data_IF_580438034039
#
_entry.id   IF_580438034039
#
_cell.length_a   1.000
_cell.length_b   1.000
_cell.length_c   1.000
_cell.angle_alpha   90.00
_cell.angle_beta   90.00
_cell.angle_gamma   90.00
#
_symmetry.space_group_name_H-M   'P 1'
#
loop_
_entity.id
_entity.type
_entity.pdbx_description
1 polymer ?
#
# COMPACT_ATOMS: atom_id res chain seq x y z
N UNK A 1 -4.76 7.79 -0.09
CA UNK A 1 -4.33 8.84 0.66
C UNK A 1 -4.10 8.47 1.88
N UNK A 2 -4.71 7.05 2.63
CA UNK A 2 -4.09 6.90 3.72
C UNK A 2 -3.43 6.50 4.75
N UNK A 3 -2.03 6.05 2.85
CA UNK A 3 -0.86 5.67 3.36
C UNK A 3 -0.20 7.18 4.06
N UNK A 4 -0.97 7.96 3.92
CA UNK A 4 0.15 8.97 4.77
C UNK A 4 0.15 8.58 6.03
N UNK A 5 -0.82 8.65 6.82
CA UNK A 5 -0.54 8.16 8.42
C UNK A 5 0.75 7.12 8.75
N UNK A 6 0.73 6.31 7.65
CA UNK A 6 2.13 4.90 8.19
C UNK A 6 3.10 6.23 7.86
N UNK A 7 3.19 6.94 7.18
CA UNK A 7 4.59 7.76 6.85
C UNK A 7 4.86 8.68 8.13
N UNK A 8 3.78 9.55 8.53
CA UNK A 8 3.51 10.46 10.02
C UNK A 8 4.27 9.57 11.00
N UNK A 9 3.73 8.17 10.96
CA UNK A 9 4.31 7.49 12.02
C UNK A 9 5.96 7.02 11.79
N UNK A 10 5.92 6.94 10.65
CA UNK A 10 7.67 6.27 10.23
C UNK A 10 8.51 7.39 10.63
N UNK A 11 8.11 8.77 10.09
CA UNK A 11 8.79 10.07 9.82
C UNK A 11 8.92 10.33 11.98
N UNK A 12 8.05 9.98 12.57
CA UNK A 12 8.16 10.32 13.82
C UNK A 12 9.50 8.91 14.96
N UNK A 13 9.07 7.85 13.90
CA UNK A 13 10.30 6.36 14.15
C UNK A 13 11.88 6.88 13.99
N UNK A 14 11.75 8.23 12.94
CA UNK A 14 13.31 7.81 12.03
C UNK A 14 13.83 9.13 13.25
N UNK A 15 12.80 10.40 13.94
CA UNK A 15 13.03 11.22 14.51
C UNK A 15 13.88 10.78 15.49
N UNK A 16 13.15 9.79 16.40
CA UNK A 16 13.39 9.06 17.74
C UNK A 16 14.53 8.27 17.90
N UNK A 17 14.59 7.33 17.06
CA UNK A 17 15.72 6.48 17.09
C UNK A 17 17.37 7.08 16.38
N UNK A 18 16.96 8.20 15.41
CA UNK A 18 18.03 8.95 15.10
C UNK A 18 18.75 8.69 13.73
N UNK A 19 17.84 7.30 13.09
CA UNK A 19 18.54 6.27 11.94
C UNK A 19 17.05 7.27 10.46
N UNK A 20 17.77 6.79 9.41
CA UNK A 20 16.47 6.45 8.08
C UNK A 20 16.02 5.29 8.23
N UNK A 21 15.00 5.20 7.73
CA UNK A 21 14.02 3.51 7.55
C UNK A 21 15.14 3.07 6.84
N UNK A 22 15.57 3.61 5.68
CA UNK A 22 16.64 2.50 4.72
C UNK A 22 17.68 1.44 5.64
N UNK A 23 18.23 2.99 7.18
CA UNK A 23 18.86 1.84 7.64
C UNK A 23 18.59 1.46 9.11
N UNK A 24 17.10 1.09 9.35
CA UNK A 24 16.33 0.69 10.28
C UNK A 24 16.07 -0.56 10.05
N UNK A 25 16.11 -1.15 8.28
CA UNK A 25 15.32 -2.12 8.07
C UNK A 25 15.86 -2.70 6.73
N UNK A 26 16.02 -4.23 6.83
CA UNK A 26 16.96 -4.87 5.46
C UNK A 26 16.22 -5.23 4.04
N UNK A 27 14.86 -5.68 4.41
CA UNK A 27 13.93 -5.65 3.45
C UNK A 27 12.83 -4.94 3.32
N UNK A 28 11.78 -4.27 2.30
CA UNK A 28 10.58 -3.33 2.08
C UNK A 28 10.01 -4.11 1.31
N UNK A 29 8.77 -4.40 1.77
CA UNK A 29 7.65 -5.63 1.03
C UNK A 29 6.31 -4.54 0.98
N UNK A 30 5.62 -4.33 -0.50
CA UNK A 30 4.83 -3.59 -0.46
C UNK A 30 3.25 -3.60 -1.19
N UNK A 31 2.34 -3.29 -1.23
CA UNK A 31 1.23 -3.69 -1.77
C UNK A 31 0.66 -2.04 -2.15
N UNK A 32 -0.09 -2.35 -3.56
CA UNK A 32 -0.68 -0.90 -3.54
C UNK A 32 0.10 0.54 -3.27
N UNK A 33 -0.49 1.55 -3.02
CA UNK A 33 0.03 2.71 -2.02
C UNK A 33 1.03 2.35 -1.21
N UNK A 34 1.49 1.02 -0.46
CA UNK A 34 2.51 0.37 0.32
C UNK A 34 3.41 -0.08 -0.76
N UNK A 35 2.93 -0.08 -1.91
CA UNK A 35 4.33 -0.26 -2.92
C UNK A 35 5.20 0.88 -3.31
N UNK A 36 4.40 2.06 -3.52
CA UNK A 36 5.13 3.18 -3.75
C UNK A 36 6.24 3.28 -2.44
N UNK A 37 5.70 3.36 -1.31
CA UNK A 37 6.39 3.70 -0.30
C UNK A 37 7.68 2.59 0.29
N UNK A 38 7.55 1.03 0.08
CA UNK A 38 8.50 0.59 -0.15
C UNK A 38 9.96 0.46 -1.07
N UNK A 39 9.02 1.28 -2.52
CA UNK A 39 9.69 1.22 -3.75
C UNK A 39 10.69 2.89 -2.97
N UNK A 40 10.48 3.80 -2.45
CA UNK A 40 10.63 5.45 -1.85
C UNK A 40 11.69 4.97 -1.10
N UNK A 41 11.98 3.76 -0.20
CA UNK A 41 12.43 3.37 1.00
C UNK A 41 13.57 2.27 0.42
N UNK A 42 13.29 1.40 -0.60
CA UNK A 42 14.27 0.44 -0.82
C UNK A 42 15.33 0.77 -2.37
N UNK A 43 14.84 1.66 -3.42
CA UNK A 43 15.59 2.07 -3.91
C UNK A 43 16.08 3.37 -4.18
N UNK A 44 15.70 4.20 -3.66
CA UNK A 44 15.62 5.63 -3.82
C UNK A 44 16.20 6.23 -1.75
N UNK A 45 16.15 5.10 -1.31
CA UNK A 45 16.67 5.31 0.41
C UNK A 45 15.79 6.95 1.19
N UNK A 46 15.08 7.24 0.23
CA UNK A 46 14.09 8.70 0.98
C UNK A 46 13.86 7.97 2.35
N UNK A 47 14.13 9.45 3.01
CA UNK A 47 13.43 9.33 4.42
C UNK A 47 11.99 9.31 4.24
N UNK A 48 11.24 9.05 5.46
CA UNK A 48 9.76 9.03 5.77
C UNK A 48 9.15 10.66 5.33
N UNK A 49 9.19 11.58 5.12
CA UNK A 49 9.65 12.86 5.15
C UNK A 49 9.60 13.33 3.59
N UNK A 50 10.28 12.85 3.15
CA UNK A 50 10.48 12.88 1.90
C UNK A 50 9.85 12.52 0.69
N UNK A 51 9.22 11.04 1.16
CA UNK A 51 8.10 10.45 1.24
C UNK A 51 6.64 10.49 0.89
N UNK A 52 6.31 11.12 2.17
CA UNK A 52 5.59 11.94 2.23
C UNK A 52 5.28 13.23 1.30
N UNK A 53 6.16 14.34 1.28
CA UNK A 53 6.10 15.14 0.18
C UNK A 53 5.45 14.40 -1.53
N UNK A 54 5.87 13.12 -1.59
CA UNK A 54 5.19 13.02 -3.06
C UNK A 54 3.40 12.24 -2.87
N UNK A 55 2.99 12.40 -1.73
CA UNK A 55 1.63 12.81 -1.28
C UNK A 55 1.12 14.00 -0.81
N UNK A 56 1.75 14.97 -1.18
CA UNK A 56 1.09 16.10 -1.33
C UNK A 56 -0.09 16.43 -2.37
N UNK A 57 -1.04 17.27 -2.08
CA UNK A 57 -2.10 17.17 -2.63
C UNK A 57 -2.17 17.60 -4.12
N UNK A 58 -0.79 18.56 -4.99
CA UNK A 58 -1.05 18.49 -6.21
C UNK A 58 -0.05 17.18 -6.95
N UNK A 59 0.72 16.47 -6.03
CA UNK A 59 1.07 14.47 -6.63
C UNK A 59 -0.40 13.95 -6.91
N UNK A 60 -1.44 14.08 -5.53
CA UNK A 60 -2.48 13.32 -5.51
C UNK A 60 -3.34 13.80 -6.83
N UNK A 61 -3.47 15.04 -7.09
CA UNK A 61 -4.45 15.42 -8.17
C UNK A 61 -4.21 15.18 -9.29
N UNK A 62 -2.66 14.93 -9.54
CA UNK A 62 -2.07 14.60 -11.08
C UNK A 62 -2.16 13.43 -11.19
N UNK A 63 -2.44 11.87 -10.12
CA UNK A 63 -2.61 11.08 -10.26
C UNK A 63 -3.92 10.33 -10.48
N UNK A 64 -4.77 10.97 -9.90
CA UNK A 64 -6.20 11.38 -9.60
C UNK A 64 -6.83 12.39 -10.71
N UNK A 65 -6.08 12.51 -12.00
CA UNK A 65 -6.33 13.10 -13.06
C UNK A 65 -7.48 12.05 -13.80
N UNK A 66 -8.54 12.87 -14.11
CA UNK A 66 -9.48 12.19 -15.37
C UNK A 66 -10.36 13.14 -16.42
N UNK A 67 -10.30 12.29 -17.40
CA UNK A 67 -11.08 13.19 -18.46
C UNK A 67 -12.44 13.49 -18.25
N UNK A 68 -12.55 14.89 -17.46
CA UNK A 68 -13.86 15.47 -17.36
C UNK A 68 -15.18 15.51 -17.70
N UNK A 69 -15.61 14.75 -19.28
CA UNK A 69 -16.44 14.64 -19.91
C UNK A 69 -17.31 13.31 -20.15
N UNK A 70 -16.88 12.58 -18.90
CA UNK A 70 -17.50 11.20 -18.92
C UNK A 70 -18.31 11.28 -16.92
N UNK A 71 -17.89 12.03 -16.01
CA UNK A 71 -18.27 11.57 -14.93
C UNK A 71 -19.06 12.04 -14.39
N UNK A 72 -20.66 12.85 -15.33
CA UNK A 72 -21.33 13.25 -14.51
C UNK A 72 -22.91 12.31 -15.22
N UNK A 73 -22.82 11.29 -16.55
CA UNK A 73 -23.75 10.62 -17.31
C UNK A 73 -23.91 9.30 -16.75
N UNK A 74 -23.31 8.72 -16.12
CA UNK A 74 -23.29 7.32 -15.81
C UNK A 74 -23.84 7.13 -14.50
N UNK A 75 -24.98 6.60 -14.14
CA UNK A 75 -25.99 6.07 -12.95
C UNK A 75 -24.66 4.37 -12.55
N UNK A 76 -23.95 4.07 -13.74
CA UNK A 76 -23.06 2.59 -13.33
C UNK A 76 -21.74 2.97 -13.97
N UNK A 77 -20.51 2.74 -13.52
CA UNK A 77 -19.49 2.99 -13.71
C UNK A 77 -19.59 1.86 -14.75
N UNK A 78 -19.19 2.32 -15.71
CA UNK A 78 -18.67 1.49 -16.72
C UNK A 78 -17.03 1.26 -17.42
N UNK A 79 -16.43 2.61 -17.14
CA UNK A 79 -14.96 2.65 -17.06
C UNK A 79 -14.49 2.46 -16.29
N UNK A 80 -12.72 2.76 -15.87
CA UNK A 80 -11.92 3.11 -14.82
C UNK A 80 -12.20 4.53 -14.19
N UNK A 81 -12.27 5.07 -13.16
CA UNK A 81 -12.51 6.49 -12.26
C UNK A 81 -11.67 7.44 -12.73
N UNK A 82 -9.86 6.93 -13.34
CA UNK A 82 -8.53 7.78 -13.77
C UNK A 82 -8.06 7.02 -14.69
N UNK A 83 -6.93 7.33 -15.22
CA UNK A 83 -6.48 7.14 -16.15
C UNK A 83 -4.66 6.43 -15.78
N UNK A 84 -4.04 5.42 -16.18
CA UNK A 84 -2.44 5.33 -15.64
C UNK A 84 -1.32 6.52 -15.97
N UNK A 85 -2.01 7.97 -16.99
CA UNK A 85 -0.77 8.87 -17.50
C UNK A 85 -0.12 9.76 -16.52
N UNK A 86 -1.11 9.91 -15.33
CA UNK A 86 -0.80 11.12 -14.31
C UNK A 86 -0.12 10.30 -13.60
N UNK A 87 -0.44 9.19 -13.25
CA UNK A 87 0.55 8.11 -12.17
C UNK A 87 2.02 8.00 -12.66
N UNK A 88 1.79 7.37 -14.00
CA UNK A 88 3.11 6.96 -14.63
C UNK A 88 4.27 8.71 -14.37
N UNK A 89 3.49 9.68 -14.70
CA UNK A 89 3.65 10.88 -14.64
C UNK A 89 4.73 10.91 -13.32
N UNK A 90 3.91 11.01 -12.37
CA UNK A 90 4.30 11.06 -10.70
C UNK A 90 5.36 10.57 -10.63
N UNK A 91 5.56 8.87 -10.91
CA UNK A 91 6.63 8.17 -10.76
C UNK A 91 7.67 7.91 -11.49
N UNK A 92 7.57 9.12 -12.48
CA UNK A 92 8.84 9.38 -13.46
C UNK A 92 9.42 10.10 -12.64
N UNK A 93 8.93 11.48 -12.21
CA UNK A 93 9.46 12.32 -11.50
C UNK A 93 10.54 11.87 -9.88
N UNK A 94 9.56 10.46 -9.22
CA UNK A 94 10.37 10.25 -8.39
C UNK A 94 11.72 9.08 -8.74
N UNK A 95 11.33 8.35 -9.68
CA UNK A 95 12.01 7.17 -10.00
C UNK A 95 12.98 6.92 -11.42
N UNK A 96 12.55 8.27 -11.80
CA UNK A 96 13.38 8.09 -13.51
C UNK A 96 13.06 6.55 -14.28
N UNK A 97 14.24 6.40 -14.57
CA UNK A 97 14.52 5.28 -15.39
C UNK A 97 14.83 4.12 -14.59
N UNK A 98 15.00 3.76 -13.33
CA UNK A 98 15.20 3.26 -12.46
C UNK A 98 14.70 1.39 -12.71
N UNK A 99 15.44 0.54 -12.83
CA UNK A 99 14.78 -0.70 -12.16
C UNK A 99 15.04 -1.27 -10.78
N UNK A 100 14.36 -2.58 -10.69
CA UNK A 100 14.48 -3.12 -9.87
C UNK A 100 15.70 -3.39 -9.31
N UNK A 101 16.15 -4.08 -9.79
CA UNK A 101 17.80 -4.52 -9.51
C UNK A 101 18.76 -3.14 -8.99
N UNK A 102 18.48 -2.26 -9.53
CA UNK A 102 19.11 -0.60 -9.04
C UNK A 102 18.67 -0.66 -7.10
N UNK A 103 17.75 -1.04 -6.84
CA UNK A 103 17.68 -0.92 -5.23
C UNK A 103 18.97 -1.37 -4.28
N UNK A 104 18.37 -0.41 -3.18
CA UNK A 104 19.52 -0.36 -2.33
C UNK A 104 19.39 -1.45 -1.50
N UNK A 105 17.92 -1.97 -1.26
CA UNK A 105 17.86 -3.08 -0.48
C UNK A 105 16.76 -3.75 -0.72
N UNK A 106 16.87 -4.96 -0.69
CA UNK A 106 15.27 -5.98 -1.02
C UNK A 106 14.45 -5.31 -0.95
N UNK A 107 13.71 -5.18 -2.04
CA UNK A 107 12.51 -4.76 -2.40
C UNK A 107 11.36 -5.90 -3.24
N UNK A 108 10.27 -5.94 -2.27
CA UNK A 108 9.16 -6.76 -3.49
C UNK A 108 8.07 -6.01 -3.34
N UNK A 109 7.26 -5.89 -4.48
CA UNK A 109 5.41 -5.36 -4.50
C UNK A 109 4.80 -6.56 -4.82
N UNK A 110 3.40 -6.88 -4.45
CA UNK A 110 2.57 -8.00 -4.94
C UNK A 110 1.47 -7.02 -5.96
N UNK A 111 1.19 -8.18 -7.32
CA UNK A 111 0.21 -7.64 -7.96
C UNK A 111 -0.38 -8.59 -8.57
N UNK A 112 -1.73 -8.88 -9.26
CA UNK A 112 -2.34 -10.08 -9.64
C UNK A 112 -2.27 -10.04 -11.19
N UNK A 113 -1.80 -10.80 -11.63
CA UNK A 113 -1.83 -10.93 -13.35
C UNK A 113 -3.23 -11.61 -13.38
N UNK A 114 -3.66 -10.64 -14.97
CA UNK A 114 -5.13 -10.92 -15.05
C UNK A 114 -5.53 -12.33 -15.58
N UNK A 115 -4.50 -12.57 -16.14
CA UNK A 115 -4.43 -13.40 -17.87
C UNK A 115 -4.11 -15.09 -17.12
N UNK A 116 -2.96 -14.81 -16.69
CA UNK A 116 -2.62 -15.74 -15.69
C UNK A 116 -3.17 -16.22 -14.51
N UNK A 117 -4.24 -15.19 -14.01
CA UNK A 117 -5.37 -15.76 -12.65
C UNK A 117 -4.18 -15.96 -11.65
N UNK A 118 -3.42 -15.02 -11.14
CA UNK A 118 -2.43 -15.73 -10.43
C UNK A 118 -1.54 -14.50 -9.82
N UNK A 119 -1.35 -14.73 -8.43
CA UNK A 119 -0.64 -13.22 -7.60
C UNK A 119 1.04 -13.42 -8.45
N UNK A 120 1.15 -12.23 -8.68
CA UNK A 120 2.88 -11.93 -9.06
C UNK A 120 3.52 -10.75 -8.27
N UNK A 121 4.60 -11.44 -7.91
CA UNK A 121 5.49 -10.98 -7.04
C UNK A 121 6.47 -10.28 -7.91
N UNK A 122 6.77 -9.19 -8.15
CA UNK A 122 7.98 -8.48 -8.43
C UNK A 122 9.19 -7.94 -7.46
N UNK A 123 10.21 -8.06 -7.18
CA UNK A 123 11.18 -8.12 -6.50
C UNK A 123 12.96 -7.67 -7.35
N UNK A 124 13.43 -6.96 -6.39
CA UNK A 124 14.96 -6.36 -6.60
C UNK A 124 15.33 -7.66 -7.06
N UNK A 125 15.56 -8.73 -6.70
CA UNK A 125 16.16 -10.08 -7.06
C UNK A 125 15.77 -10.96 -7.61
N UNK A 126 14.27 -11.34 -8.26
CA UNK A 126 13.55 -12.23 -8.91
C UNK A 126 13.31 -11.54 -10.82
N UNK A 127 12.69 -10.49 -10.12
CA UNK A 127 12.81 -9.28 -11.58
C UNK A 127 13.61 -7.83 -11.75
N UNK A 128 14.78 -8.54 -11.67
CA UNK A 128 15.92 -6.89 -11.54
C UNK A 128 15.65 -6.58 -12.26
N UNK A 129 15.02 -6.49 -13.42
CA UNK A 129 15.18 -6.33 -14.50
C UNK A 129 14.23 -4.99 -15.08
N UNK A 130 13.16 -5.33 -14.33
CA UNK A 130 11.69 -4.55 -13.90
C UNK A 130 11.96 -3.01 -13.83
N UNK A 131 11.27 -2.37 -14.51
CA UNK A 131 11.30 -0.79 -14.35
C UNK A 131 10.54 -0.98 -12.64
N UNK A 132 11.01 -0.47 -12.06
CA UNK A 132 10.61 0.47 -10.66
C UNK A 132 8.99 1.37 -10.95
N UNK A 133 8.82 1.95 -12.14
CA UNK A 133 7.47 2.76 -12.32
C UNK A 133 6.30 1.38 -12.85
N UNK A 134 7.14 0.14 -13.29
CA UNK A 134 6.08 -0.75 -13.81
C UNK A 134 5.81 -1.28 -12.98
N UNK A 135 6.54 -2.19 -11.66
CA UNK A 135 6.01 -2.54 -10.65
C UNK A 135 5.46 -1.98 -9.32
N UNK A 136 5.67 -0.20 -9.56
CA UNK A 136 4.44 -0.02 -8.61
C UNK A 136 3.00 0.13 -9.65
N UNK A 137 3.21 0.93 -10.48
CA UNK A 137 2.07 0.54 -11.51
C UNK A 137 1.23 -0.19 -11.77
N UNK A 138 1.75 -2.15 -11.54
CA UNK A 138 1.14 -3.02 -11.06
C UNK A 138 0.69 -3.37 -10.56
N UNK A 139 1.37 -2.81 -8.90
CA UNK A 139 0.93 -3.05 -7.71
C UNK A 139 -0.32 -2.54 -7.35
N UNK A 140 -0.17 -1.07 -7.85
CA UNK A 140 -0.98 -0.03 -7.26
C UNK A 140 -2.68 0.08 -8.35
N UNK A 141 -3.00 -1.05 -9.59
CA UNK A 141 -3.52 -0.62 -10.59
C UNK A 141 -4.86 -1.26 -10.09
N UNK A 142 -5.41 -0.66 -8.87
CA UNK A 142 -6.89 -0.65 -7.94
C UNK A 142 -8.01 -0.89 -9.11
N UNK A 143 -8.80 -1.87 -8.77
CA UNK A 143 -9.96 -2.03 -10.34
C UNK A 143 -10.96 -0.53 -9.29
N UNK A 144 -11.83 -0.44 -10.48
CA UNK A 144 -12.89 0.56 -10.49
C UNK A 144 -11.89 1.81 -10.56
N UNK A 145 -11.05 2.17 -9.80
CA UNK A 145 -10.21 3.28 -9.70
C UNK A 145 -9.20 3.74 -11.21
N UNK A 146 -8.04 2.51 -11.27
CA UNK A 146 -7.74 2.56 -12.58
C UNK A 146 -8.32 1.19 -13.24
N UNK A 147 -7.23 1.63 -14.74
CA UNK A 147 -7.37 0.59 -15.84
C UNK A 147 -5.96 -0.48 -15.22
N UNK A 148 -6.71 -2.14 -15.32
CA UNK A 148 -5.45 -2.64 -15.62
C UNK A 148 -4.35 -2.08 -15.86
N UNK A 149 -3.06 -2.63 -16.02
CA UNK A 149 -2.02 -1.75 -16.16
C UNK A 149 -0.56 -3.46 -16.87
N UNK A 150 -0.76 -3.19 -18.31
CA UNK A 150 0.43 -3.71 -18.90
C UNK A 150 1.74 -3.54 -19.10
N UNK A 151 2.54 -4.67 -18.39
CA UNK A 151 4.08 -3.89 -17.84
C UNK A 151 4.70 -4.45 -19.10
N UNK A 152 6.14 -4.07 -19.27
CA UNK A 152 7.06 -4.37 -20.12
C UNK A 152 7.30 -5.72 -20.76
N UNK A 153 6.70 -6.93 -19.12
CA UNK A 153 6.87 -8.62 -19.90
C UNK A 153 5.61 -8.89 -20.31
N UNK A 154 4.76 -8.00 -20.90
CA UNK A 154 3.76 -8.20 -21.71
C UNK A 154 2.31 -8.72 -21.14
N UNK A 155 2.39 -8.50 -19.61
CA UNK A 155 1.60 -9.18 -18.65
C UNK A 155 0.62 -8.21 -18.42
N UNK A 156 -0.77 -8.44 -18.16
CA UNK A 156 -1.77 -7.57 -17.87
C UNK A 156 -1.61 -7.38 -16.11
N UNK A 157 -2.10 -6.56 -15.58
CA UNK A 157 -1.97 -6.57 -13.97
C UNK A 157 -2.83 -5.74 -13.26
N UNK A 158 -3.61 -6.42 -12.01
CA UNK A 158 -4.36 -5.39 -11.12
C UNK A 158 -3.54 -5.35 -9.72
N UNK A 159 -4.26 -4.27 -8.74
CA UNK A 159 -3.70 -4.03 -7.67
C UNK A 159 -3.63 -5.05 -6.46
N UNK A 160 -2.82 -5.73 -6.07
CA UNK A 160 -2.20 -6.46 -5.11
C UNK A 160 -3.01 -6.92 -4.09
N UNK A 161 -3.74 -6.11 -3.69
CA UNK A 161 -4.45 -6.22 -2.39
C UNK A 161 -5.76 -6.94 -2.72
N UNK A 162 -5.91 -7.36 -4.14
CA UNK A 162 -6.97 -8.29 -4.18
C UNK A 162 -6.21 -9.76 -3.22
N UNK A 163 -5.36 -10.04 -4.02
CA UNK A 163 -4.56 -11.01 -3.67
C UNK A 163 -4.17 -11.07 -1.67
N UNK A 164 -3.38 -10.35 -0.91
CA UNK A 164 -3.25 -9.96 0.54
C UNK A 164 -2.99 -7.89 0.44
N UNK A 165 -3.92 -7.74 1.20
CA UNK A 165 -3.75 -6.15 1.42
C UNK A 165 -3.14 -6.14 2.64
N UNK A 166 -2.51 -6.69 3.18
CA UNK A 166 -1.58 -6.64 4.65
C UNK A 166 -0.20 -7.85 4.37
N UNK A 167 0.80 -7.47 3.55
CA UNK A 167 1.66 -8.89 2.80
C UNK A 167 2.55 -9.23 4.09
N UNK A 168 2.24 -9.08 5.41
CA UNK A 168 3.36 -9.55 5.92
C UNK A 168 3.54 -11.24 6.46
N UNK A 169 2.84 -12.12 5.96
CA UNK A 169 2.84 -13.22 6.56
C UNK A 169 3.76 -13.38 4.46
N UNK A 170 3.89 -13.02 3.32
CA UNK A 170 4.57 -12.81 2.06
C UNK A 170 6.01 -12.28 2.61
N UNK A 171 5.96 -10.95 3.37
CA UNK A 171 7.08 -10.33 3.61
C UNK A 171 8.20 -11.64 4.44
N UNK A 172 7.32 -12.02 5.73
CA UNK A 172 8.07 -13.48 6.74
C UNK A 172 8.57 -14.33 5.87
N UNK A 173 8.23 -15.20 4.39
CA UNK A 173 8.28 -16.15 3.89
C UNK A 173 9.46 -15.52 2.95
N UNK A 174 9.36 -14.06 2.02
CA UNK A 174 10.55 -14.00 1.54
C UNK A 174 11.80 -13.44 1.85
N UNK A 175 11.55 -12.78 2.97
CA UNK A 175 12.88 -12.56 4.04
C UNK A 175 13.54 -13.62 4.62
N UNK A 176 12.76 -14.91 5.21
CA UNK A 176 13.36 -16.17 5.52
C UNK A 176 13.93 -17.15 4.26
N UNK A 177 13.64 -17.03 2.92
CA UNK A 177 13.87 -17.52 1.91
C UNK A 177 15.42 -16.44 1.26
N UNK A 178 15.48 -15.47 1.14
CA UNK A 178 16.57 -14.17 0.76
C UNK A 178 17.34 -14.26 2.04
N UNK A 179 17.29 -14.05 3.15
CA UNK A 179 18.18 -13.82 4.50
C UNK A 179 18.93 -15.50 4.51
N UNK A 180 18.31 -16.52 4.92
CA UNK A 180 18.21 -17.52 5.22
C UNK A 180 18.29 -17.75 6.80
N UNK A 181 17.13 -16.92 7.13
CA UNK A 181 17.36 -16.51 8.64
C UNK A 181 15.98 -17.34 8.88
N UNK A 182 16.28 -17.85 10.50
CA UNK A 182 14.73 -17.73 11.28
C UNK A 182 14.60 -16.47 12.02
N UNK A 183 15.89 -15.74 11.92
CA UNK A 183 15.82 -14.47 13.10
C UNK A 183 14.83 -13.19 12.19
N UNK A 184 13.92 -12.94 12.56
CA UNK A 184 12.76 -12.24 11.49
C UNK A 184 12.14 -11.18 12.61
N UNK A 185 12.25 -9.93 11.89
CA UNK A 185 11.20 -9.28 12.82
C UNK A 185 10.57 -8.28 11.66
N UNK A 186 9.23 -7.95 11.92
CA UNK A 186 8.41 -7.21 10.97
C UNK A 186 7.85 -6.18 11.79
N UNK A 187 7.93 -5.14 11.10
CA UNK A 187 7.00 -3.81 11.32
C UNK A 187 6.27 -3.55 10.12
N UNK A 188 5.27 -3.76 10.15
CA UNK A 188 3.70 -4.11 9.51
C UNK A 188 2.72 -2.49 9.72
N UNK A 189 2.57 -2.12 8.56
CA UNK A 189 1.87 -0.54 8.85
C UNK A 189 0.97 -0.95 8.10
N UNK A 190 -0.21 -0.43 8.37
CA UNK A 190 -1.83 -0.30 7.47
C UNK A 190 -1.99 1.03 7.18
N UNK A 191 -3.51 0.82 6.98
CA UNK A 191 -3.98 1.95 6.56
C UNK A 191 -4.98 2.64 7.38
N UNK A 192 -5.25 2.00 8.14
CA UNK A 192 -6.46 2.36 9.21
C UNK A 192 -7.83 1.31 8.20
N UNK A 193 -8.79 0.59 9.69
CA UNK A 193 -9.45 -0.22 9.29
C UNK A 193 -10.69 0.22 9.42
N UNK A 194 -11.94 0.05 8.63
CA UNK A 194 -13.13 -0.13 8.46
C UNK A 194 -14.04 -0.65 9.16
N UNK A 195 -14.27 -0.37 10.65
CA UNK A 195 -15.45 -1.12 11.39
C UNK A 195 -16.63 -0.85 11.27
N UNK A 196 -16.96 -0.18 9.85
CA UNK A 196 -18.54 0.07 9.70
C UNK A 196 -19.60 -1.48 9.65
N UNK A 197 -20.16 -1.68 10.73
CA UNK A 197 -20.95 -2.86 10.26
C UNK A 197 -22.02 -2.57 9.13
N UNK A 198 -22.41 -3.96 8.54
CA UNK A 198 -23.11 -4.18 7.05
C UNK A 198 -24.14 -4.37 8.42
N UNK A 199 -25.72 -4.08 7.83
CA UNK A 199 -26.47 -5.17 8.32
C UNK A 199 -26.75 -6.28 7.67
N UNK A 200 -26.86 -7.85 8.34
CA UNK A 200 -26.75 -8.75 7.25
C UNK A 200 -28.38 -9.12 6.79
N UNK A 201 -29.33 -8.77 7.85
CA UNK A 201 -30.80 -8.89 7.53
C UNK A 201 -30.95 -7.99 5.83
N UNK A 202 -30.59 -6.88 5.71
CA UNK A 202 -30.52 -6.39 4.29
C UNK A 202 -29.78 -6.86 3.31
N UNK A 203 -28.06 -6.66 3.49
CA UNK A 203 -27.16 -7.66 2.87
C UNK A 203 -27.87 -9.03 2.36
N UNK A 204 -29.06 -9.78 2.64
CA UNK A 204 -29.30 -11.10 2.23
C UNK A 204 -29.96 -10.90 0.69
N UNK A 205 -30.71 -9.58 0.61
CA UNK A 205 -31.49 -9.23 -0.48
C UNK A 205 -30.20 -8.62 -1.76
N UNK A 206 -28.96 -8.50 -1.41
CA UNK A 206 -28.36 -7.42 -2.21
C UNK A 206 -27.65 -8.29 -3.75
N UNK A 207 -28.22 -7.78 -4.95
CA UNK A 207 -27.43 -8.17 -5.93
C UNK A 207 -26.16 -7.86 -6.28
N UNK A 208 -25.55 -7.80 -7.20
CA UNK A 208 -23.91 -7.60 -7.30
C UNK A 208 -23.92 -6.06 -7.30
N UNK A 209 -24.68 -4.92 -7.68
CA UNK A 209 -25.31 -3.66 -7.56
C UNK A 209 -25.20 -3.38 -6.31
N UNK A 210 -25.96 -4.10 -5.26
CA UNK A 210 -26.03 -3.78 -3.70
C UNK A 210 -24.59 -4.16 -3.09
N UNK A 211 -24.19 -5.15 -3.52
CA UNK A 211 -22.86 -5.30 -2.71
C UNK A 211 -21.69 -4.22 -3.48
N UNK A 212 -21.68 -4.30 -4.56
CA UNK A 212 -20.96 -3.07 -5.31
C UNK A 212 -20.44 -1.59 -4.30
N UNK A 213 -22.06 -0.82 -4.01
CA UNK A 213 -22.63 0.37 -2.99
C UNK A 213 -22.06 0.07 -1.68
N UNK A 214 -22.55 -1.85 -1.04
CA UNK A 214 -22.20 -1.36 0.09
C UNK A 214 -20.79 -2.08 0.17
N UNK A 215 -19.76 -1.69 -0.63
CA UNK A 215 -18.20 -1.89 -0.19
C UNK A 215 -17.50 -3.15 0.06
N UNK A 216 -17.99 -4.41 -1.12
CA UNK A 216 -17.82 -5.24 -0.99
C UNK A 216 -15.94 -5.54 -1.31
N UNK A 217 -15.36 -4.35 -1.84
CA UNK A 217 -14.24 -4.47 -2.49
C UNK A 217 -13.36 -4.21 -0.87
N UNK A 218 -13.74 -3.13 0.31
CA UNK A 218 -13.03 -3.07 1.42
C UNK A 218 -13.31 -3.89 2.38
N UNK A 219 -14.42 -5.05 1.97
CA UNK A 219 -14.59 -6.18 2.82
C UNK A 219 -13.48 -7.04 2.59
N UNK A 220 -12.99 -7.42 0.91
CA UNK A 220 -12.02 -8.11 0.40
C UNK A 220 -10.61 -7.84 0.85
N UNK A 221 -10.42 -6.66 1.06
CA UNK A 221 -9.21 -6.12 1.59
C UNK A 221 -8.90 -6.05 3.19
N UNK A 222 -9.84 -5.98 3.55
CA UNK A 222 -9.88 -5.90 5.22
C UNK A 222 -9.98 -7.07 5.95
N UNK A 223 -9.49 -8.03 5.18
CA UNK A 223 -9.42 -9.42 6.56
C UNK A 223 -8.54 -9.37 6.87
N UNK A 224 -8.45 -9.91 8.62
CA UNK A 224 -7.61 -9.76 9.70
C UNK A 224 -6.66 -10.73 9.77
N UNK A 225 -6.91 -12.08 8.51
CA UNK A 225 -6.10 -13.44 9.05
C UNK A 225 -4.91 -13.28 8.89
N UNK A 226 -4.52 -12.40 7.77
CA UNK A 226 -2.73 -12.43 7.72
C UNK A 226 -2.09 -11.77 9.09
N UNK A 227 -2.68 -10.89 9.66
CA UNK A 227 -2.44 -10.27 10.66
C UNK A 227 -1.88 -11.52 11.52
N UNK A 228 -3.10 -12.08 12.03
CA UNK A 228 -3.15 -13.44 13.09
C UNK A 228 -2.21 -14.28 12.66
N UNK A 229 -1.84 -14.62 11.68
CA UNK A 229 -1.21 -16.17 11.51
C UNK A 229 -0.13 -15.38 11.49
N UNK A 230 0.46 -14.11 10.87
CA UNK A 230 1.99 -13.81 11.90
C UNK A 230 2.05 -13.32 13.13
N UNK A 231 1.40 -12.87 13.46
CA UNK A 231 0.86 -12.54 14.71
C UNK A 231 1.36 -13.78 16.06
N UNK A 232 0.68 -14.75 14.95
CA UNK A 232 0.96 -16.66 16.18
C UNK A 232 2.45 -17.12 15.54
N UNK A 233 2.79 -16.44 14.53
CA UNK A 233 4.14 -16.99 14.22
C UNK A 233 5.27 -16.41 14.91
N UNK A 234 5.68 -15.24 14.75
CA UNK A 234 6.19 -14.23 15.31
C UNK A 234 6.59 -13.78 16.64
N UNK A 235 4.97 -13.89 17.27
CA UNK A 235 4.96 -13.32 18.51
C UNK A 235 5.06 -11.71 18.89
N UNK A 236 6.26 -11.76 19.53
CA UNK A 236 7.02 -10.09 19.38
C UNK A 236 7.34 -9.62 19.16
N UNK A 237 8.14 -10.40 17.51
CA UNK A 237 8.58 -10.05 16.78
C UNK A 237 8.32 -9.46 15.78
N UNK A 238 6.71 -9.45 15.79
CA UNK A 238 5.63 -9.00 14.81
C UNK A 238 4.86 -7.66 15.67
N UNK A 239 4.96 -6.50 14.92
CA UNK A 239 4.11 -5.23 15.02
C UNK A 239 3.55 -4.42 14.22
N UNK A 240 2.30 -4.94 14.19
CA UNK A 240 1.24 -4.18 12.83
C UNK A 240 0.99 -2.51 13.81
N UNK A 241 0.93 -1.94 13.38
CA UNK A 241 0.46 -0.78 13.33
C UNK A 241 -0.73 0.10 12.47
N UNK A 242 -2.03 -0.16 13.19
CA UNK A 242 -2.83 0.17 12.40
C UNK A 242 -4.16 0.23 13.94
N UNK A 243 -5.10 1.24 13.26
CA UNK A 243 -6.43 0.80 13.77
C UNK A 243 -7.76 1.61 13.04
N UNK A 244 -8.90 1.38 13.66
CA UNK A 244 -10.05 1.71 13.10
C UNK A 244 -9.79 3.10 12.58
N UNK A 245 -10.59 3.26 11.15
CA UNK A 245 -10.28 4.90 10.50
C UNK A 245 -10.94 5.47 11.54
N UNK A 246 -12.10 5.87 11.88
CA UNK A 246 -13.01 6.49 12.81
C UNK A 246 -13.91 7.92 11.78
N UNK A 247 -13.77 9.02 11.72
CA UNK A 247 -14.39 9.95 10.87
C UNK A 247 -13.62 9.82 9.73
N UNK A 248 -12.38 9.88 9.01
CA UNK A 248 -11.78 9.45 8.30
C UNK A 248 -12.78 9.17 6.93
N UNK A 249 -12.70 9.19 5.84
CA UNK A 249 -13.91 9.09 4.70
C UNK A 249 -13.19 7.52 3.79
N UNK A 250 -14.25 6.47 4.23
CA UNK A 250 -14.29 5.16 3.70
C UNK A 250 -13.11 5.35 2.00
N UNK A 251 -13.75 6.30 1.09
CA UNK A 251 -13.07 6.45 0.19
C UNK A 251 -11.69 6.84 -0.41
N UNK A 252 -11.04 5.98 -1.07
CA UNK A 252 -9.50 5.61 -1.38
C UNK A 252 -8.77 6.95 -1.70
N UNK A 253 -9.67 7.84 -2.54
CA UNK A 253 -9.31 9.07 -3.32
C UNK A 253 -10.20 10.36 -3.02
N UNK A 254 -10.07 10.75 -1.45
CA UNK A 254 -10.75 11.73 -0.45
C UNK A 254 -9.33 12.45 -0.15
N UNK A 255 -8.85 13.25 -1.03
CA UNK A 255 -7.94 14.74 -0.63
C UNK A 255 -8.44 15.51 0.12
N UNK A 256 -9.52 15.75 0.28
CA UNK A 256 -10.11 17.36 1.33
C UNK A 256 -9.26 17.40 2.08
N UNK A 257 -9.02 18.49 2.63
CA UNK A 257 -7.67 19.02 3.50
C UNK A 257 -8.65 18.60 4.96
N UNK A 258 -9.69 18.45 5.10
CA UNK A 258 -10.38 17.90 6.21
C UNK A 258 -10.29 16.67 6.35
N UNK A 259 -9.80 15.70 5.48
CA UNK A 259 -9.51 13.98 5.44
C UNK A 259 -8.35 13.95 5.75
N UNK A 260 -7.55 14.97 4.63
CA UNK A 260 -6.09 14.96 4.67
C UNK A 260 -5.49 15.11 6.47
N UNK A 261 -6.02 15.78 6.47
CA UNK A 261 -5.90 16.48 8.61
C UNK A 261 -6.36 15.03 9.52
N UNK A 262 -7.55 14.71 9.04
CA UNK A 262 -7.80 13.56 10.13
C UNK A 262 -7.06 12.03 10.03
N UNK A 263 -6.23 11.91 8.68
CA UNK A 263 -5.47 11.29 8.33
C UNK A 263 -4.01 11.45 8.88
N UNK A 264 -3.37 12.69 9.58
CA UNK A 264 -2.31 13.20 9.54
C UNK A 264 -2.40 12.76 11.50
N UNK A 265 -3.86 12.97 11.86
CA UNK A 265 -4.26 12.76 13.55
C UNK A 265 -4.54 11.14 13.59
N UNK A 266 -4.38 10.48 12.62
CA UNK A 266 -4.78 9.23 13.26
C UNK A 266 -2.72 8.41 12.79
N UNK A 267 -2.50 9.03 12.28
CA UNK A 267 -0.73 8.88 12.39
C UNK A 267 0.24 9.07 13.33
N UNK A 268 -0.58 10.35 14.03
CA UNK A 268 0.11 11.05 15.53
C UNK A 268 -0.18 10.08 16.25
N UNK A 269 -1.52 10.21 16.41
CA UNK A 269 -2.23 8.65 16.92
C UNK A 269 -1.44 7.36 17.34
N UNK A 270 -1.15 7.09 16.28
CA UNK A 270 -0.24 5.78 15.87
C UNK A 270 0.86 5.50 16.61
N UNK A 271 1.55 6.95 16.63
CA UNK A 271 3.14 7.03 17.00
C UNK A 271 2.78 6.98 18.70
N UNK A 272 1.43 7.71 19.44
CA UNK A 272 1.77 7.55 20.72
C UNK A 272 1.14 6.14 21.14
N UNK A 273 0.43 5.27 20.43
CA UNK A 273 0.16 3.87 20.55
C UNK A 273 1.28 3.11 20.36
N UNK A 274 1.93 2.78 19.19
CA UNK A 274 2.46 2.18 19.13
C UNK A 274 4.41 2.48 19.33
N UNK A 275 4.73 3.79 19.20
CA UNK A 275 5.67 4.26 18.75
C UNK A 275 7.08 3.35 20.08
N UNK A 276 6.94 3.39 21.13
CA UNK A 276 7.52 2.53 22.14
C UNK A 276 7.73 1.41 22.05
N UNK A 277 7.17 0.24 21.24
CA UNK A 277 7.09 -1.16 21.03
C UNK A 277 7.81 -0.56 19.25
N UNK A 278 7.24 0.10 18.77
CA UNK A 278 8.25 -0.17 17.18
C UNK A 278 10.02 0.19 17.75
N UNK A 279 10.42 1.23 18.47
CA UNK A 279 11.31 1.38 19.00
C UNK A 279 12.06 -0.11 19.59
N UNK A 280 11.37 -0.78 20.43
CA UNK A 280 11.73 -1.94 21.07
C UNK A 280 11.79 -2.76 20.06
N UNK A 281 11.06 -3.26 19.35
CA UNK A 281 11.30 -3.86 18.47
C UNK A 281 12.33 -3.80 17.52
N UNK A 282 13.02 -2.71 16.97
CA UNK A 282 14.30 -2.18 16.28
C UNK A 282 15.63 -2.57 17.59
N UNK A 283 15.77 -2.93 18.33
CA UNK A 283 16.64 -2.85 19.22
C UNK A 283 16.83 -4.20 20.04
N UNK A 284 15.87 -5.05 19.02
CA UNK A 284 16.31 -6.86 19.08
C UNK A 284 16.89 -7.12 17.76
#
# INVERSE_FOLDING_TARGET
VRAIAGLIFLQKLEVESGKKISDMFDMFVGVSAGALNALCFGVNEMTAKETKDYWAKEYIDEITSSNFFWDKASIIQARPKYENTGRIEVLKKIFYDKSLGESKKPVLTLAYDVEKRSYAIHSSYNTPGMSVISACCASSAAPIYFPSYEAEDGCWYIDGGVVSNNPSLLAYVEAKKYFQTENIQILSIGTGINTRKINGSRSSSWGGIGWLRHDIMGIMLETGLENDLVQDILGDAYLRVNSPIGKINRRLDDNSDSNIERIISMGEGWWDEFGERALLLLRK
#
